data_IF_266678363721
#
_entry.id   IF_266678363721
#
_cell.length_a   1.000
_cell.length_b   1.000
_cell.length_c   1.000
_cell.angle_alpha   90.00
_cell.angle_beta   90.00
_cell.angle_gamma   90.00
#
_symmetry.space_group_name_H-M   'P 1'
#
loop_
_entity.id
_entity.type
_entity.pdbx_description
1 polymer ?
#
# COMPACT_ATOMS: atom_id res chain seq x y z
N UNK A 1 -15.00 -42.93 -24.29
CA UNK A 1 -13.27 -42.82 -23.96
C UNK A 1 -12.95 -40.94 -23.98
N UNK A 2 -12.34 -40.43 -22.73
CA UNK A 2 -11.77 -39.24 -22.77
C UNK A 2 -13.21 -38.00 -22.58
N UNK A 3 -13.35 -37.79 -21.45
CA UNK A 3 -14.65 -36.94 -20.99
C UNK A 3 -13.29 -36.19 -19.57
N UNK A 4 -13.03 -35.00 -20.24
CA UNK A 4 -11.81 -33.94 -18.84
C UNK A 4 -12.91 -33.30 -18.16
N UNK A 5 -12.99 -33.19 -16.48
CA UNK A 5 -13.25 -33.05 -15.64
C UNK A 5 -13.40 -31.45 -15.61
N UNK A 6 -15.12 -31.39 -15.38
CA UNK A 6 -15.07 -29.56 -15.61
C UNK A 6 -15.09 -29.26 -13.72
N UNK A 7 -13.91 -28.47 -13.49
CA UNK A 7 -13.16 -27.93 -12.18
C UNK A 7 -14.19 -26.66 -11.82
N UNK A 8 -15.72 -26.58 -11.87
CA UNK A 8 -16.39 -25.73 -11.45
C UNK A 8 -16.60 -25.82 -9.92
N UNK A 9 -15.02 -25.15 -9.21
CA UNK A 9 -15.17 -25.13 -7.58
C UNK A 9 -16.15 -23.53 -7.53
N UNK A 10 -17.10 -24.26 -7.07
CA UNK A 10 -18.49 -23.23 -6.42
C UNK A 10 -17.90 -23.13 -5.19
N UNK A 11 -17.55 -22.83 -4.53
CA UNK A 11 -17.08 -23.00 -3.02
C UNK A 11 -18.37 -22.08 -2.29
N UNK A 12 -19.00 -21.99 -1.63
CA UNK A 12 -20.02 -21.84 -1.41
C UNK A 12 -19.86 -21.88 0.23
N UNK A 13 -19.33 -20.14 0.64
CA UNK A 13 -18.93 -19.83 2.19
C UNK A 13 -20.10 -19.81 2.93
N UNK A 14 -19.51 -19.78 3.87
CA UNK A 14 -20.70 -20.52 5.21
C UNK A 14 -21.12 -18.94 5.84
N UNK A 15 -22.45 -18.71 5.90
CA UNK A 15 -22.76 -17.38 5.83
C UNK A 15 -23.09 -17.32 7.52
N UNK A 16 -21.99 -16.50 7.37
CA UNK A 16 -21.99 -15.64 9.15
C UNK A 16 -23.16 -15.67 9.89
N UNK A 17 -24.01 -15.89 10.81
CA UNK A 17 -25.20 -15.05 11.51
C UNK A 17 -24.60 -14.12 12.43
N UNK A 18 -25.55 -13.01 12.72
CA UNK A 18 -25.20 -11.50 13.05
C UNK A 18 -24.96 -10.51 12.80
N UNK A 19 -26.38 -9.89 12.59
CA UNK A 19 -27.22 -8.29 12.57
C UNK A 19 -26.11 -7.14 12.21
N UNK A 20 -24.93 -7.36 11.78
CA UNK A 20 -24.15 -5.90 11.43
C UNK A 20 -24.15 -6.26 9.67
N UNK A 21 -24.60 -5.49 8.82
CA UNK A 21 -24.44 -5.10 7.35
C UNK A 21 -23.26 -3.69 7.39
N UNK A 22 -21.87 -4.80 7.14
CA UNK A 22 -20.58 -3.59 6.65
C UNK A 22 -21.20 -2.85 5.46
N UNK A 23 -21.32 -1.70 5.81
CA UNK A 23 -20.99 -0.82 4.71
C UNK A 23 -19.85 -0.64 3.74
N UNK A 24 -19.82 -0.93 2.74
CA UNK A 24 -18.56 -0.05 1.94
C UNK A 24 -19.19 0.64 0.54
N UNK A 25 -17.99 1.69 0.39
CA UNK A 25 -18.15 2.67 -1.25
C UNK A 25 -18.27 1.70 -2.03
N UNK A 26 -19.45 2.11 -2.79
CA UNK A 26 -19.66 1.36 -4.20
C UNK A 26 -19.63 2.19 -5.73
N UNK A 27 -19.29 3.68 -5.31
CA UNK A 27 -18.50 4.40 -6.58
C UNK A 27 -17.40 5.04 -5.31
N UNK A 28 -17.38 6.47 -6.86
CA UNK A 28 -15.98 7.08 -6.35
C UNK A 28 -16.38 8.12 -5.74
N UNK A 29 -18.12 8.64 -5.18
CA UNK A 29 -18.46 9.23 -4.67
C UNK A 29 -18.18 9.36 -3.07
N UNK A 30 -18.91 7.87 -2.64
CA UNK A 30 -18.90 7.23 -1.72
C UNK A 30 -17.48 6.91 -1.39
N UNK A 31 -16.78 6.69 -1.93
CA UNK A 31 -15.02 6.32 -1.93
C UNK A 31 -14.79 7.76 -1.30
N UNK A 32 -14.36 8.97 -1.58
CA UNK A 32 -14.13 10.02 -1.45
C UNK A 32 -14.67 10.78 -0.26
N UNK A 33 -16.74 10.27 0.22
CA UNK A 33 -17.02 10.33 1.50
C UNK A 33 -15.88 9.69 2.76
N UNK A 34 -15.79 8.53 2.19
CA UNK A 34 -15.20 7.14 3.36
C UNK A 34 -13.82 8.26 3.51
N UNK A 35 -13.10 8.52 2.89
CA UNK A 35 -11.72 8.94 2.69
C UNK A 35 -11.37 10.15 3.13
N UNK A 36 -12.67 11.18 3.37
CA UNK A 36 -12.89 12.36 3.79
C UNK A 36 -13.26 12.58 5.09
N UNK A 37 -14.15 11.87 5.92
CA UNK A 37 -14.95 12.02 6.72
C UNK A 37 -14.26 12.34 8.32
N UNK A 38 -12.97 11.69 7.91
CA UNK A 38 -11.88 11.43 9.54
C UNK A 38 -10.65 12.22 9.34
N UNK A 39 -10.49 13.15 8.62
CA UNK A 39 -9.45 13.50 8.05
C UNK A 39 -9.02 15.25 9.81
N UNK A 40 -8.37 14.48 10.60
CA UNK A 40 -7.95 15.31 11.79
C UNK A 40 -6.61 16.41 11.51
N UNK A 41 -6.67 17.11 12.38
CA UNK A 41 -5.44 17.67 12.52
C UNK A 41 -3.97 17.77 13.62
N UNK A 42 -3.66 16.26 13.48
CA UNK A 42 -3.45 15.50 14.85
C UNK A 42 -1.94 14.91 13.84
N UNK A 43 -0.55 15.65 13.48
CA UNK A 43 0.63 15.35 13.53
C UNK A 43 0.98 14.51 15.45
N UNK A 44 0.93 12.98 15.33
CA UNK A 44 0.78 12.66 16.45
C UNK A 44 1.84 13.19 17.33
N UNK A 45 1.99 13.04 18.97
CA UNK A 45 3.38 13.54 19.45
C UNK A 45 4.66 12.93 19.36
N UNK A 46 4.07 11.69 18.96
CA UNK A 46 5.64 10.62 18.74
C UNK A 46 6.40 11.15 17.30
N UNK A 47 5.40 11.56 16.47
CA UNK A 47 5.83 12.06 15.48
C UNK A 47 7.37 13.04 15.39
N UNK A 48 8.18 13.17 14.63
CA UNK A 48 9.11 14.16 14.56
C UNK A 48 8.64 15.31 14.03
N UNK A 49 8.55 16.66 14.37
CA UNK A 49 8.34 17.55 13.68
C UNK A 49 7.09 18.05 14.58
N UNK A 50 6.49 17.34 15.75
CA UNK A 50 5.45 18.08 16.52
C UNK A 50 5.29 19.39 17.09
N UNK A 51 6.41 19.48 17.09
CA UNK A 51 6.84 20.87 17.64
C UNK A 51 7.13 21.65 16.59
N UNK A 52 7.50 21.69 14.88
CA UNK A 52 7.72 22.36 14.23
C UNK A 52 6.44 23.17 13.69
N UNK A 53 6.36 24.54 13.84
CA UNK A 53 5.72 25.04 13.29
C UNK A 53 5.22 25.13 11.71
N UNK A 54 6.82 25.36 11.13
CA UNK A 54 7.17 25.27 9.66
C UNK A 54 6.31 23.89 8.96
N UNK A 55 6.84 22.71 9.71
CA UNK A 55 6.63 21.43 9.20
C UNK A 55 4.72 21.59 9.68
N UNK A 56 4.33 21.80 10.46
CA UNK A 56 3.03 21.12 11.07
C UNK A 56 2.22 22.51 9.52
N UNK A 57 2.83 23.71 9.62
CA UNK A 57 2.22 24.81 8.33
C UNK A 57 1.79 24.07 6.99
N UNK A 58 2.73 22.97 6.72
CA UNK A 58 3.04 22.43 5.29
C UNK A 58 2.31 21.46 5.58
N UNK A 59 2.34 20.16 6.50
CA UNK A 59 0.66 19.43 7.17
C UNK A 59 -0.62 20.21 6.87
N UNK A 60 -0.98 21.15 7.00
CA UNK A 60 -1.97 21.79 6.67
C UNK A 60 -2.35 21.71 5.44
N UNK A 61 -1.48 22.14 4.86
CA UNK A 61 -1.80 22.46 3.10
C UNK A 61 -2.34 21.35 2.71
N UNK A 62 -1.58 19.56 2.93
CA UNK A 62 -1.47 18.66 2.55
C UNK A 62 -3.11 17.86 3.04
N UNK A 63 -3.10 18.40 4.24
CA UNK A 63 -4.70 17.96 4.80
C UNK A 63 -6.28 19.04 4.25
N UNK A 64 -5.94 20.39 3.78
CA UNK A 64 -6.54 20.84 2.36
C UNK A 64 -6.95 20.23 1.22
N UNK A 65 -5.50 19.68 0.80
CA UNK A 65 -6.10 19.04 -0.24
C UNK A 65 -6.89 17.78 -0.23
N UNK A 66 -6.63 16.75 0.84
CA UNK A 66 -7.04 15.42 1.13
C UNK A 66 -8.73 15.85 1.19
N UNK A 67 -9.15 17.23 2.02
CA UNK A 67 -10.32 17.64 2.19
C UNK A 67 -11.42 18.05 0.78
N UNK A 68 -10.34 18.96 -0.16
CA UNK A 68 -11.11 19.31 -1.15
C UNK A 68 -10.52 18.41 -2.49
N UNK A 69 -9.80 17.83 -2.68
CA UNK A 69 -9.55 17.03 -3.60
C UNK A 69 -10.96 16.09 -4.34
N UNK A 70 -11.23 15.89 -5.56
CA UNK A 70 -12.46 14.60 -5.94
C UNK A 70 -11.55 13.51 -6.96
N UNK A 71 -11.75 12.18 -7.03
CA UNK A 71 -11.35 11.42 -8.02
C UNK A 71 -12.13 11.95 -8.50
N UNK A 72 -11.04 11.80 -9.85
CA UNK A 72 -11.87 11.83 -11.47
C UNK A 72 -11.02 13.78 -11.47
N UNK A 73 -10.44 14.15 -10.53
CA UNK A 73 -9.88 15.34 -10.86
C UNK A 73 -8.94 15.48 -10.73
N UNK A 74 -8.04 16.47 -11.52
CA UNK A 74 -6.51 16.52 -11.43
C UNK A 74 -5.87 16.67 -10.43
N UNK A 75 -4.85 16.05 -9.73
CA UNK A 75 -4.50 16.02 -8.17
C UNK A 75 -3.54 17.68 -8.31
N UNK A 76 -3.56 18.37 -6.90
CA UNK A 76 -2.94 19.80 -6.81
C UNK A 76 -1.21 19.26 -6.27
N UNK A 77 -0.79 19.99 -7.46
CA UNK A 77 1.17 19.91 -8.04
C UNK A 77 1.03 20.84 -6.05
N UNK A 78 2.52 20.37 -5.82
CA UNK A 78 2.95 21.03 -4.15
C UNK A 78 3.95 21.56 -4.62
N UNK A 79 4.14 23.02 -3.97
CA UNK A 79 5.60 23.50 -3.71
C UNK A 79 6.22 23.02 -2.22
N UNK A 80 7.34 22.77 -2.36
CA UNK A 80 7.69 21.97 -1.12
C UNK A 80 8.91 22.69 -0.78
N UNK A 81 9.08 23.44 0.76
CA UNK A 81 9.86 24.12 1.35
C UNK A 81 11.70 23.49 1.10
N UNK A 82 12.50 24.21 1.32
CA UNK A 82 13.80 23.66 0.59
C UNK A 82 14.59 22.72 2.02
N UNK A 83 13.83 22.40 3.14
CA UNK A 83 14.22 21.46 4.26
C UNK A 83 13.17 20.12 3.67
N UNK A 84 11.74 19.86 3.06
CA UNK A 84 11.54 19.22 2.64
C UNK A 84 12.23 18.37 1.35
N UNK A 85 12.57 19.37 1.08
CA UNK A 85 13.58 18.95 -0.79
C UNK A 85 15.15 18.15 -0.07
N UNK A 86 15.77 19.23 0.85
CA UNK A 86 17.00 18.71 1.40
C UNK A 86 16.70 16.86 2.11
N UNK A 87 15.56 16.54 2.42
CA UNK A 87 15.26 15.19 3.54
C UNK A 87 15.17 14.42 2.66
N UNK A 88 13.85 14.70 1.46
CA UNK A 88 13.84 14.02 0.03
C UNK A 88 15.53 13.57 -0.82
N UNK A 89 15.64 14.34 -0.79
CA UNK A 89 17.26 14.61 -1.41
C UNK A 89 18.36 13.45 -0.50
N UNK A 90 18.24 13.67 0.50
CA UNK A 90 19.09 12.51 1.28
C UNK A 90 19.02 10.98 1.37
N UNK A 91 17.39 10.93 1.43
CA UNK A 91 16.61 10.02 2.07
C UNK A 91 16.65 9.20 0.20
N UNK A 92 16.59 9.55 -0.68
CA UNK A 92 16.27 9.49 -2.24
C UNK A 92 17.61 8.81 -2.36
N UNK A 93 18.93 9.63 -2.13
CA UNK A 93 20.56 9.56 -2.74
C UNK A 93 20.73 8.13 -1.95
N UNK A 94 20.34 7.56 0.00
CA UNK A 94 20.38 6.71 0.31
C UNK A 94 19.79 5.22 -0.08
N UNK A 95 18.66 5.61 -0.83
CA UNK A 95 17.76 4.65 -1.22
C UNK A 95 18.28 4.03 -2.51
N UNK A 96 18.76 4.93 -3.30
CA UNK A 96 19.18 4.50 -4.60
C UNK A 96 20.21 3.70 -4.59
N UNK A 97 21.42 3.80 -3.39
CA UNK A 97 22.76 3.14 -3.43
C UNK A 97 22.07 1.29 -2.84
N UNK A 98 21.19 1.31 -1.95
CA UNK A 98 20.96 0.40 -1.41
C UNK A 98 20.08 -0.55 -2.37
N UNK A 99 19.25 -0.13 -3.08
CA UNK A 99 18.22 -0.43 -3.97
C UNK A 99 18.53 -2.23 -5.01
N UNK A 100 19.66 -1.31 -5.59
CA UNK A 100 20.54 -2.68 -6.71
C UNK A 100 21.33 -4.29 -5.24
N UNK A 101 21.10 -4.00 -4.22
CA UNK A 101 21.53 -4.72 -3.32
C UNK A 101 20.42 -5.60 -2.71
N UNK A 102 19.44 -4.51 -2.37
CA UNK A 102 18.57 -5.36 -1.14
C UNK A 102 17.46 -4.86 -1.97
N UNK A 103 16.85 -4.47 -2.81
CA UNK A 103 14.93 -4.72 -3.13
C UNK A 103 15.29 -5.65 -4.68
N UNK A 104 14.25 -6.42 -4.57
CA UNK A 104 14.04 -7.55 -5.68
C UNK A 104 14.00 -7.02 -6.88
N UNK A 105 14.34 -8.45 -7.83
CA UNK A 105 14.83 -7.07 -9.18
C UNK A 105 13.55 -7.21 -9.84
N UNK A 106 12.42 -7.39 -9.53
CA UNK A 106 11.27 -6.98 -10.09
C UNK A 106 11.00 -5.49 -9.64
N UNK A 107 11.54 -5.31 -8.58
CA UNK A 107 11.22 -3.75 -8.20
C UNK A 107 12.40 -2.44 -8.82
N UNK A 108 13.65 -3.44 -9.07
CA UNK A 108 14.66 -2.62 -9.74
C UNK A 108 14.54 -2.73 -11.25
N UNK A 109 13.94 -3.35 -11.64
CA UNK A 109 13.43 -3.59 -12.95
C UNK A 109 12.37 -2.05 -13.28
N UNK A 110 11.54 -2.28 -12.57
CA UNK A 110 10.63 -0.82 -12.70
C UNK A 110 10.66 0.20 -12.31
N UNK A 111 12.04 0.33 -11.30
CA UNK A 111 12.63 2.22 -10.57
C UNK A 111 12.66 3.02 -11.97
N UNK A 112 13.70 1.73 -12.64
CA UNK A 112 14.69 3.19 -13.76
C UNK A 112 13.50 3.95 -14.64
N UNK A 113 12.78 2.90 -15.21
CA UNK A 113 11.43 3.83 -15.99
C UNK A 113 10.40 4.66 -15.85
N UNK A 114 10.14 4.30 -14.16
CA UNK A 114 9.54 4.62 -13.47
C UNK A 114 9.78 6.44 -12.93
N UNK A 115 10.86 6.46 -12.47
CA UNK A 115 11.49 7.68 -12.19
C UNK A 115 11.85 8.77 -13.05
N UNK A 116 12.15 7.93 -14.21
CA UNK A 116 12.11 9.01 -15.74
C UNK A 116 10.93 9.91 -16.35
N UNK A 117 9.89 8.57 -16.34
CA UNK A 117 8.37 8.89 -16.86
C UNK A 117 7.64 9.76 -16.04
N UNK A 118 8.14 9.49 -14.37
CA UNK A 118 7.36 10.63 -13.59
C UNK A 118 8.44 12.33 -13.40
N UNK A 119 9.56 12.16 -13.86
CA UNK A 119 10.70 12.83 -13.44
C UNK A 119 11.14 13.29 -11.99
N UNK A 120 11.40 12.01 -11.13
CA UNK A 120 11.99 11.94 -10.03
C UNK A 120 13.35 11.91 -9.84
N UNK A 121 13.42 12.87 -9.35
CA UNK A 121 15.32 12.68 -9.01
C UNK A 121 15.60 12.91 -7.40
N UNK A 122 16.87 13.00 -6.81
CA UNK A 122 17.38 13.80 -5.65
C UNK A 122 16.92 15.34 -5.61
N UNK A 123 16.91 15.83 -6.88
CA UNK A 123 16.41 17.31 -6.66
C UNK A 123 14.70 17.43 -7.29
N UNK A 124 14.25 16.61 -7.28
CA UNK A 124 12.52 16.61 -7.95
C UNK A 124 12.22 15.82 -7.04
N UNK A 125 11.18 15.96 -6.11
CA UNK A 125 10.47 15.46 -5.12
C UNK A 125 8.98 15.31 -6.15
N UNK A 126 7.98 13.70 -6.23
CA UNK A 126 6.98 12.99 -7.29
C UNK A 126 6.12 14.55 -7.46
N UNK A 127 5.70 14.49 -8.47
CA UNK A 127 4.23 15.23 -8.67
C UNK A 127 3.66 14.22 -8.62
N UNK A 128 2.83 13.91 -7.76
CA UNK A 128 1.45 12.79 -7.85
C UNK A 128 0.31 12.94 -9.12
N UNK A 129 -0.01 13.99 -9.47
CA UNK A 129 -0.68 13.88 -11.09
C UNK A 129 0.20 12.97 -12.04
N UNK A 130 1.81 13.35 -11.92
CA UNK A 130 2.40 12.41 -12.89
C UNK A 130 2.49 10.65 -13.07
N UNK A 131 2.88 10.82 -11.45
CA UNK A 131 2.61 9.49 -10.99
C UNK A 131 1.24 8.55 -11.21
N UNK A 132 0.26 9.47 -10.63
CA UNK A 132 -1.46 8.58 -10.88
C UNK A 132 -1.53 8.47 -12.23
N UNK A 133 -1.21 9.71 -13.70
CA UNK A 133 -1.20 9.41 -14.52
C UNK A 133 -0.16 8.03 -15.19
N UNK A 134 1.02 8.06 -15.04
CA UNK A 134 1.64 6.96 -14.91
C UNK A 134 0.96 5.36 -14.65
N UNK A 135 0.81 5.38 -13.70
CA UNK A 135 -0.19 4.18 -13.07
C UNK A 135 -1.11 3.61 -13.69
N UNK A 136 -2.03 4.69 -13.94
CA UNK A 136 -3.32 4.70 -15.18
C UNK A 136 -2.97 3.88 -16.23
N UNK A 137 -1.77 4.34 -16.85
CA UNK A 137 -1.66 4.00 -17.80
C UNK A 137 -1.08 2.63 -17.88
N UNK A 138 -0.69 1.82 -16.81
CA UNK A 138 0.01 1.10 -16.60
C UNK A 138 -0.82 -0.10 -16.10
N UNK A 139 -1.15 -0.13 -15.16
CA UNK A 139 -2.56 -1.11 -14.39
C UNK A 139 -3.98 -0.48 -13.85
N UNK A 140 -3.81 0.86 -14.73
CA UNK A 140 -5.24 1.53 -14.52
C UNK A 140 -5.31 1.56 -12.95
N UNK A 141 -3.94 1.86 -12.05
CA UNK A 141 -4.45 2.54 -10.67
C UNK A 141 -4.21 3.76 -11.01
N UNK A 142 -4.91 4.31 -9.34
CA UNK A 142 -4.37 5.89 -9.51
C UNK A 142 -4.09 6.62 -7.95
N UNK A 143 -3.22 7.76 -8.24
CA UNK A 143 -3.34 7.85 -6.43
C UNK A 143 -4.69 8.97 -6.59
N UNK A 144 -4.55 8.68 -4.66
CA UNK A 144 -5.68 9.89 -4.08
C UNK A 144 -4.73 10.50 -3.52
N UNK A 145 -4.61 12.04 -2.90
CA UNK A 145 -3.75 12.77 -1.69
C UNK A 145 -4.45 12.33 -0.73
N UNK A 146 -3.55 12.06 0.63
CA UNK A 146 -4.07 12.15 1.89
C UNK A 146 -3.18 12.58 2.59
N UNK A 147 -3.20 12.92 3.82
CA UNK A 147 -2.93 13.76 4.83
C UNK A 147 -2.92 13.04 6.30
N UNK A 148 -3.40 12.28 6.19
CA UNK A 148 -3.53 11.47 7.91
C UNK A 148 -3.45 9.92 7.97
N UNK A 149 -3.13 9.55 8.84
CA UNK A 149 -3.81 7.63 9.56
C UNK A 149 -4.75 7.72 8.82
N UNK A 150 -5.18 6.24 8.33
CA UNK A 150 -6.32 5.77 7.36
C UNK A 150 -7.06 4.76 8.54
N UNK A 151 -8.03 4.47 8.63
CA UNK A 151 -8.32 3.08 8.91
C UNK A 151 -8.21 2.00 7.93
N UNK A 152 -7.74 0.88 8.09
CA UNK A 152 -7.59 -0.53 7.62
C UNK A 152 -8.48 -0.03 6.62
N UNK A 153 -10.04 -0.25 7.04
CA UNK A 153 -10.49 -0.26 6.34
C UNK A 153 -11.41 0.27 5.23
N UNK A 154 -10.71 1.94 5.51
CA UNK A 154 -11.17 2.71 3.86
C UNK A 154 -9.76 2.59 3.38
N UNK A 155 -9.04 2.39 3.74
CA UNK A 155 -7.58 2.45 2.96
C UNK A 155 -7.84 1.07 1.89
N UNK A 156 -8.13 -0.50 2.51
CA UNK A 156 -8.22 -1.54 1.72
C UNK A 156 -9.66 -1.20 0.88
N UNK A 157 -10.39 -0.49 0.90
CA UNK A 157 -11.81 -0.44 0.25
C UNK A 157 -10.97 0.54 -0.80
N UNK A 158 -10.18 1.49 -0.82
CA UNK A 158 -9.53 2.17 -2.04
C UNK A 158 -8.88 1.25 -2.71
N UNK A 159 -8.28 0.31 -2.55
CA UNK A 159 -7.63 -0.37 -3.15
C UNK A 159 -8.26 -1.53 -3.91
N UNK A 160 -9.71 -1.75 -4.02
CA UNK A 160 -10.78 -2.79 -4.54
C UNK A 160 -11.13 -1.69 -5.88
N UNK A 161 -10.83 -0.47 -5.87
CA UNK A 161 -11.17 0.76 -6.83
C UNK A 161 -10.29 0.96 -7.77
N UNK A 162 -8.36 0.32 -7.43
CA UNK A 162 -7.29 0.55 -8.37
C UNK A 162 -7.27 2.09 -7.68
N UNK A 163 -7.47 2.89 -6.14
CA UNK A 163 -7.32 3.83 -6.19
C UNK A 163 -5.79 3.37 -4.99
N UNK A 164 -4.69 4.11 -4.87
CA UNK A 164 -3.89 4.10 -4.15
C UNK A 164 -3.94 5.64 -3.12
N UNK A 165 -4.15 5.27 -1.44
CA UNK A 165 -4.05 6.80 -1.26
C UNK A 165 -2.46 6.79 -0.64
N UNK A 166 -2.44 7.72 -1.24
CA UNK A 166 -0.76 8.67 -0.97
C UNK A 166 -0.68 9.87 -0.46
N UNK A 167 -0.03 10.37 0.56
CA UNK A 167 0.49 11.62 1.56
C UNK A 167 0.85 12.19 0.37
N UNK A 168 0.98 13.09 0.15
CA UNK A 168 2.06 14.31 -0.07
C UNK A 168 3.39 14.79 0.61
N UNK A 169 3.33 14.63 1.83
CA UNK A 169 4.40 15.42 2.61
C UNK A 169 5.52 14.73 2.52
N UNK A 170 6.83 15.09 2.62
CA UNK A 170 7.76 14.74 3.51
C UNK A 170 8.47 14.34 4.70
N UNK A 171 8.49 13.67 5.24
CA UNK A 171 8.71 13.35 6.83
C UNK A 171 9.89 14.29 7.03
N UNK A 172 9.82 14.66 8.55
CA UNK A 172 10.47 15.49 9.26
C UNK A 172 12.09 14.92 8.73
N UNK A 173 12.88 15.80 8.66
CA UNK A 173 14.13 16.01 8.76
C UNK A 173 15.29 14.87 10.06
N UNK A 174 14.79 14.70 10.89
CA UNK A 174 15.06 14.36 11.75
C UNK A 174 14.91 12.45 11.68
N UNK A 175 14.09 12.45 11.32
CA UNK A 175 13.26 11.32 10.52
C UNK A 175 13.75 10.83 9.21
N UNK A 176 14.83 11.52 8.41
CA UNK A 176 14.88 10.99 7.80
C UNK A 176 15.27 9.53 7.10
N UNK A 177 15.85 8.78 7.78
CA UNK A 177 15.81 7.41 7.38
C UNK A 177 14.74 6.60 8.00
N UNK A 178 14.21 6.81 8.60
CA UNK A 178 13.38 5.70 9.60
C UNK A 178 12.30 7.25 9.94
N UNK A 179 10.85 6.74 9.64
CA UNK A 179 9.57 6.97 9.62
C UNK A 179 8.26 6.26 10.66
N UNK A 180 7.49 6.66 11.20
CA UNK A 180 6.16 5.75 11.64
C UNK A 180 5.13 6.08 11.20
N UNK A 181 5.36 7.23 9.99
CA UNK A 181 3.99 7.77 9.25
C UNK A 181 4.38 7.44 8.20
N UNK A 182 3.24 7.08 6.80
CA UNK A 182 3.67 6.83 5.76
C UNK A 182 3.49 8.68 5.11
N UNK A 183 4.93 8.45 4.48
CA UNK A 183 5.23 10.12 3.81
C UNK A 183 5.35 10.00 2.25
N UNK A 184 5.09 10.85 1.47
CA UNK A 184 5.43 10.57 0.09
C UNK A 184 6.83 9.81 -0.47
N UNK A 185 8.01 9.66 0.29
CA UNK A 185 8.78 8.82 0.19
C UNK A 185 8.17 7.60 0.25
N UNK A 186 7.47 7.09 1.55
CA UNK A 186 7.25 5.54 1.39
C UNK A 186 6.35 5.18 0.45
N UNK A 187 5.35 6.01 0.49
CA UNK A 187 3.70 6.00 -1.06
C UNK A 187 4.67 5.40 -2.24
N UNK A 188 5.87 6.57 -2.63
CA UNK A 188 6.06 6.51 -4.18
C UNK A 188 7.24 5.66 -4.36
N UNK A 189 8.44 5.52 -3.44
CA UNK A 189 9.53 4.74 -3.50
C UNK A 189 9.07 3.32 -2.86
N UNK A 190 8.37 3.31 -2.19
CA UNK A 190 7.83 1.95 -1.53
C UNK A 190 6.83 1.23 -2.41
N UNK A 191 5.44 1.70 -2.81
CA UNK A 191 4.34 1.11 -3.52
C UNK A 191 4.05 1.57 -4.46
N UNK A 192 4.63 2.53 -5.32
CA UNK A 192 3.97 3.22 -6.32
C UNK A 192 5.08 2.21 -7.73
N UNK A 193 6.23 1.97 -7.45
CA UNK A 193 7.08 1.42 -8.22
C UNK A 193 6.35 -0.31 -8.27
N UNK A 194 6.12 -1.18 -7.28
CA UNK A 194 5.36 -2.39 -7.24
C UNK A 194 3.97 -2.35 -8.27
N UNK A 195 3.08 -0.89 -7.89
CA UNK A 195 1.95 -0.79 -8.20
C UNK A 195 2.20 -0.55 -10.48
N UNK A 196 3.43 -0.44 -10.74
CA UNK A 196 3.39 -0.28 -12.22
C UNK A 196 3.63 -2.21 -12.82
N UNK A 197 3.34 -2.87 -12.18
CA UNK A 197 3.43 -4.66 -12.35
C UNK A 197 2.00 -5.04 -12.21
N UNK A 198 1.64 -5.45 -13.56
CA UNK A 198 0.25 -5.52 -13.40
C UNK A 198 -0.60 -7.10 -12.31
N UNK A 199 0.24 -7.96 -12.13
CA UNK A 199 0.31 -9.07 -11.15
C UNK A 199 0.39 -8.19 -9.92
N UNK A 200 1.03 -7.86 -9.40
CA UNK A 200 1.07 -6.54 -8.01
C UNK A 200 0.17 -6.04 -7.84
N UNK A 201 -0.13 -5.23 -8.73
CA UNK A 201 -1.27 -4.10 -8.78
C UNK A 201 -2.60 -4.85 -8.99
N UNK A 202 -3.65 -6.14 -9.47
CA UNK A 202 -4.16 -6.88 -9.64
C UNK A 202 -4.38 -7.80 -8.40
N UNK A 203 -3.26 -8.00 -7.52
CA UNK A 203 -3.13 -8.54 -6.13
C UNK A 203 -3.63 -7.86 -5.14
N UNK A 204 -3.29 -6.48 -5.56
CA UNK A 204 -3.17 -5.27 -4.54
C UNK A 204 -4.88 -4.98 -4.47
N UNK A 205 -5.45 -5.08 -5.49
CA UNK A 205 -6.75 -5.01 -5.84
C UNK A 205 -7.59 -6.10 -4.96
N UNK A 206 -7.47 -7.23 -5.39
CA UNK A 206 -7.95 -8.42 -4.69
C UNK A 206 -7.79 -8.22 -3.19
N UNK A 207 -7.36 -8.13 -2.87
CA UNK A 207 -6.83 -7.74 -1.27
C UNK A 207 -8.04 -6.50 -1.12
N UNK A 208 -7.93 -5.93 -1.95
CA UNK A 208 -8.86 -4.78 -1.51
C UNK A 208 -10.33 -5.36 -1.93
N UNK A 209 -10.86 -5.68 -2.41
CA UNK A 209 -12.52 -6.20 -3.25
C UNK A 209 -12.63 -7.44 -2.07
N UNK A 210 -11.29 -8.17 -1.65
CA UNK A 210 -11.77 -8.93 -0.35
C UNK A 210 -12.30 -8.30 1.17
N UNK A 211 -12.31 -7.14 1.47
CA UNK A 211 -12.13 -6.07 2.66
C UNK A 211 -13.54 -5.30 2.50
N UNK A 212 -13.91 -5.64 1.39
CA UNK A 212 -15.45 -4.94 0.95
C UNK A 212 -16.43 -5.59 1.91
N UNK A 213 -17.30 -5.00 2.98
CA UNK A 213 -18.20 -5.72 3.60
C UNK A 213 -17.45 -6.82 4.80
N UNK A 214 -16.69 -6.96 4.91
CA UNK A 214 -15.88 -7.61 5.97
C UNK A 214 -16.00 -7.25 6.60
N UNK A 215 -16.63 -8.02 8.70
CA UNK A 215 -16.65 -7.49 9.88
C UNK A 215 -15.18 -7.26 10.41
N UNK A 216 -15.38 -6.27 11.06
CA UNK A 216 -13.59 -6.09 11.31
C UNK A 216 -12.83 -7.15 12.42
N UNK A 217 -13.16 -8.35 12.75
CA UNK A 217 -12.32 -9.27 13.17
C UNK A 217 -11.64 -10.53 11.80
N UNK A 218 -12.31 -10.11 10.70
CA UNK A 218 -11.76 -10.81 9.49
C UNK A 218 -11.07 -9.96 9.01
N UNK A 219 -11.55 -8.33 8.58
CA UNK A 219 -10.53 -7.56 8.40
C UNK A 219 -9.97 -7.01 9.07
N UNK A 220 -9.57 -7.25 10.21
CA UNK A 220 -7.56 -7.44 10.47
C UNK A 220 -6.98 -8.09 9.91
N UNK A 221 -7.60 -9.76 9.80
CA UNK A 221 -6.97 -10.60 9.39
C UNK A 221 -5.77 -9.95 7.90
N UNK A 222 -6.82 -10.11 7.17
CA UNK A 222 -6.79 -8.95 5.46
C UNK A 222 -5.94 -7.90 6.33
N UNK A 223 -5.74 -6.91 6.65
CA UNK A 223 -5.04 -5.98 7.28
C UNK A 223 -3.31 -6.60 7.34
N UNK A 224 -3.41 -7.41 8.27
CA UNK A 224 -2.14 -7.88 9.12
C UNK A 224 -1.38 -8.74 7.67
N UNK A 225 -1.96 -9.42 6.94
CA UNK A 225 -2.00 -10.36 5.60
C UNK A 225 -0.99 -9.40 4.97
N UNK A 226 -1.64 -7.99 4.40
CA UNK A 226 -1.40 -6.96 3.69
C UNK A 226 0.01 -6.20 4.21
N UNK A 227 0.26 -5.70 5.67
CA UNK A 227 1.00 -5.39 6.47
C UNK A 227 2.58 -6.88 6.23
N UNK A 228 1.81 -7.75 6.75
CA UNK A 228 3.06 -8.87 6.61
C UNK A 228 3.72 -9.42 4.71
N UNK A 229 3.37 -9.07 4.06
CA UNK A 229 3.89 -9.11 2.49
C UNK A 229 3.54 -7.58 2.08
N UNK A 230 2.72 -6.73 1.97
CA UNK A 230 2.91 -5.91 1.04
C UNK A 230 3.56 -4.73 1.09
N UNK A 231 3.78 -4.38 2.78
CA UNK A 231 4.54 -3.50 3.44
C UNK A 231 5.56 -3.97 4.22
N UNK A 232 6.26 -5.47 4.36
CA UNK A 232 7.55 -6.10 5.47
C UNK A 232 8.21 -7.15 4.60
N UNK A 233 7.62 -7.33 3.18
CA UNK A 233 7.44 -8.36 2.93
C UNK A 233 9.06 -9.02 2.00
N UNK A 234 9.67 -9.68 2.44
CA UNK A 234 11.03 -10.45 1.82
C UNK A 234 10.42 -11.55 0.70
N UNK A 235 11.36 -12.17 0.11
CA UNK A 235 11.15 -12.81 -1.18
C UNK A 235 12.85 -13.62 -1.97
N UNK A 236 12.59 -14.67 -1.82
CA UNK A 236 13.61 -15.36 -2.12
C UNK A 236 14.48 -14.97 -4.06
N UNK A 237 15.14 -14.85 -4.03
CA UNK A 237 15.91 -14.50 -5.60
C UNK A 237 17.76 -15.57 -5.76
N UNK A 238 17.13 -17.17 -6.00
CA UNK A 238 18.13 -17.88 -6.02
C UNK A 238 18.65 -18.12 -4.72
N UNK A 239 19.92 -18.03 -4.29
CA UNK A 239 20.43 -17.83 -2.78
C UNK A 239 20.39 -16.77 -2.15
N UNK A 240 19.98 -15.70 -2.44
CA UNK A 240 19.52 -14.36 -1.76
C UNK A 240 18.32 -14.07 -1.27
N UNK A 241 18.35 -13.45 -0.41
CA UNK A 241 17.07 -12.65 -0.26
C UNK A 241 16.35 -11.39 -0.10
N UNK A 242 15.50 -10.52 -0.82
CA UNK A 242 15.56 -9.49 -1.25
C UNK A 242 14.05 -8.50 -0.43
N UNK A 243 14.35 -7.96 -0.50
CA UNK A 243 12.90 -6.64 0.07
C UNK A 243 12.19 -6.60 -0.91
N UNK A 244 10.58 -6.70 -1.13
CA UNK A 244 9.94 -6.01 -1.98
C UNK A 244 8.78 -5.16 -0.88
N UNK A 245 8.61 -5.58 0.28
CA UNK A 245 7.70 -4.88 1.86
C UNK A 245 8.28 -3.21 1.04
N UNK A 246 7.12 -2.39 1.01
CA UNK A 246 7.04 -0.58 0.53
C UNK A 246 7.85 -0.14 1.94
N UNK A 247 7.52 -0.69 3.35
CA UNK A 247 7.79 0.05 4.39
C UNK A 247 9.35 -0.47 4.45
N UNK A 248 9.91 -1.22 4.03
CA UNK A 248 11.26 -1.56 3.95
C UNK A 248 12.22 -0.95 3.20
N UNK A 249 11.46 -0.61 1.83
CA UNK A 249 12.20 0.02 0.43
C UNK A 249 12.03 1.79 0.35
N UNK A 250 11.19 2.17 1.35
CA UNK A 250 11.26 3.68 1.99
C UNK A 250 11.99 3.84 3.30
N UNK A 251 12.49 3.18 3.80
CA UNK A 251 13.37 3.23 5.10
C UNK A 251 14.68 2.64 5.09
N UNK A 252 15.65 3.58 4.98
CA UNK A 252 16.85 3.05 4.47
C UNK A 252 17.75 2.34 5.86
N UNK A 253 17.29 2.82 6.86
CA UNK A 253 18.16 1.91 8.63
C UNK A 253 17.54 0.83 8.70
N UNK A 254 15.96 0.48 8.50
CA UNK A 254 15.41 -0.99 8.39
C UNK A 254 15.62 -1.85 7.63
N UNK A 255 15.40 -1.37 6.13
CA UNK A 255 16.24 -1.87 4.94
C UNK A 255 17.71 -2.29 5.03
N UNK A 256 18.81 -1.80 5.69
CA UNK A 256 19.84 -2.42 6.02
C UNK A 256 19.62 -3.00 7.48
N UNK A 257 18.67 -2.56 8.66
CA UNK A 257 18.70 -3.96 9.50
C UNK A 257 18.34 -5.16 8.99
N UNK A 258 17.46 -5.11 8.19
CA UNK A 258 16.75 -6.35 7.92
C UNK A 258 17.90 -7.41 7.16
N UNK A 259 18.73 -7.06 6.70
CA UNK A 259 20.23 -7.96 5.90
C UNK A 259 20.82 -8.39 7.16
N UNK A 260 20.82 -7.83 8.43
CA UNK A 260 22.06 -8.20 9.88
C UNK A 260 21.68 -9.56 9.81
N UNK A 261 22.11 -10.08 10.92
CA UNK A 261 22.43 -11.24 12.07
C UNK A 261 21.20 -10.95 13.05
N UNK A 262 20.68 -9.77 13.24
CA UNK A 262 19.73 -9.08 14.28
C UNK A 262 18.25 -9.24 14.21
N UNK A 263 18.30 -9.07 12.66
CA UNK A 263 17.10 -9.61 12.19
C UNK A 263 16.18 -11.03 12.05
N UNK A 264 15.65 -11.24 12.46
CA UNK A 264 15.14 -12.29 12.86
C UNK A 264 13.54 -12.70 11.32
N UNK A 265 13.99 -13.49 10.46
CA UNK A 265 13.61 -14.03 9.35
C UNK A 265 13.04 -15.50 9.86
N UNK A 266 11.77 -15.58 8.76
CA UNK A 266 10.80 -16.64 9.02
C UNK A 266 10.45 -17.38 7.55
N UNK A 267 10.23 -18.28 7.19
CA UNK A 267 9.61 -18.69 5.93
C UNK A 267 8.14 -18.08 6.10
N UNK A 268 7.65 -17.66 5.10
CA UNK A 268 5.92 -17.18 5.19
C UNK A 268 5.33 -17.70 5.56
N UNK A 269 4.24 -18.41 6.85
CA UNK A 269 3.35 -19.11 7.26
C UNK A 269 1.76 -18.02 7.21
N UNK A 270 1.20 -18.04 6.26
CA UNK A 270 0.30 -16.91 6.09
C UNK A 270 -0.91 -16.99 7.41
N UNK A 271 -1.01 -18.21 7.80
CA UNK A 271 -1.82 -18.27 9.31
C UNK A 271 -1.33 -17.79 10.29
N UNK A 272 0.10 -17.80 10.31
CA UNK A 272 0.52 -16.97 11.07
C UNK A 272 0.79 -15.72 10.81
N UNK A 273 0.88 -15.19 9.93
CA UNK A 273 1.21 -14.21 9.77
C UNK A 273 -0.14 -12.83 9.91
N UNK A 274 -1.41 -14.23 9.08
CA UNK A 274 -3.00 -13.53 9.07
C UNK A 274 -3.00 -12.96 10.83
N UNK A 275 -2.51 -13.98 12.03
CA UNK A 275 -2.32 -13.96 13.42
C UNK A 275 -1.81 -12.90 13.80
N UNK A 276 -1.25 -12.08 13.59
CA UNK A 276 -0.16 -10.97 14.27
C UNK A 276 -0.69 -10.20 14.39
N UNK A 277 -0.30 -9.53 15.71
CA UNK A 277 -0.81 -8.00 15.82
C UNK A 277 -0.64 -7.06 15.22
N UNK A 278 -1.69 -5.54 15.34
CA UNK A 278 -1.28 -4.80 14.54
C UNK A 278 0.87 -4.38 14.59
N UNK A 279 1.33 -4.09 13.48
CA UNK A 279 2.53 -3.80 13.57
C UNK A 279 2.93 -2.41 13.95
N UNK A 280 3.78 -2.49 15.03
CA UNK A 280 4.56 -1.59 15.60
C UNK A 280 5.34 -0.72 14.65
N UNK A 281 4.97 0.60 14.18
CA UNK A 281 5.44 1.26 12.93
C UNK A 281 6.46 2.39 13.90
N UNK A 282 6.45 2.38 15.36
CA UNK A 282 7.18 3.25 16.09
C UNK A 282 9.00 2.27 16.16
N UNK A 283 8.96 1.31 15.80
CA UNK A 283 10.45 0.34 16.43
C UNK A 283 10.08 -0.54 14.35
N UNK A 284 11.71 -1.03 14.26
CA UNK A 284 11.80 -2.21 13.47
C UNK A 284 10.87 -3.51 13.70
N UNK A 285 10.52 -4.11 12.57
CA UNK A 285 9.71 -5.19 13.00
C UNK A 285 10.48 -6.24 13.85
N UNK A 286 9.89 -6.80 14.29
CA UNK A 286 10.74 -8.24 15.38
C UNK A 286 10.38 -9.32 14.86
N UNK A 287 10.09 -9.53 13.43
CA UNK A 287 9.89 -10.66 12.64
C UNK A 287 9.43 -10.06 11.16
N UNK A 288 10.03 -10.69 10.27
CA UNK A 288 10.15 -10.46 9.00
C UNK A 288 9.73 -12.03 7.96
N UNK A 289 8.50 -11.78 7.48
CA UNK A 289 8.20 -13.18 6.31
C UNK A 289 9.23 -13.09 4.96
N UNK A 290 9.52 -14.41 5.07
CA UNK A 290 10.24 -14.77 3.28
C UNK A 290 9.72 -15.98 2.51
N UNK A 291 8.91 -15.01 1.35
CA UNK A 291 8.45 -16.29 0.60
C UNK A 291 9.56 -16.70 -0.17
N UNK A 292 9.32 -17.64 -1.22
CA UNK A 292 10.23 -17.93 -1.96
C UNK A 292 10.12 -17.36 -3.38
N UNK A 293 9.04 -16.72 -3.66
CA UNK A 293 9.01 -15.43 -4.74
C UNK A 293 7.90 -14.27 -4.12
N UNK A 294 7.79 -13.47 -5.36
CA UNK A 294 6.90 -12.23 -4.51
C UNK A 294 5.56 -12.98 -5.61
N UNK A 295 5.45 -13.38 -6.23
CA UNK A 295 4.95 -13.75 -6.97
C UNK A 295 3.69 -14.80 -6.09
N UNK A 296 4.44 -16.31 -5.58
CA UNK A 296 4.03 -17.43 -4.50
C UNK A 296 3.56 -16.49 -3.27
N UNK A 297 4.30 -14.97 -2.84
CA UNK A 297 3.29 -14.06 -1.58
C UNK A 297 2.19 -13.97 -2.15
N UNK A 298 1.97 -13.28 -3.60
CA UNK A 298 0.67 -12.96 -3.62
C UNK A 298 -0.13 -14.16 -3.99
N UNK A 299 0.06 -15.56 -4.21
CA UNK A 299 -1.11 -16.58 -4.60
C UNK A 299 -0.61 -16.70 -3.23
N UNK A 300 -0.28 -17.19 -2.40
CA UNK A 300 -0.74 -17.57 -0.48
C UNK A 300 -1.41 -16.32 -0.12
N UNK A 301 -1.40 -14.84 -0.03
CA UNK A 301 -2.07 -13.94 0.31
C UNK A 301 -3.10 -14.23 -0.26
N UNK A 302 -3.62 -14.11 -1.88
CA UNK A 302 -4.61 -14.03 -2.54
C UNK A 302 -5.90 -15.33 -2.33
N UNK A 303 -5.30 -16.84 -2.23
CA UNK A 303 -5.59 -18.05 -1.62
C UNK A 303 -6.42 -17.57 -0.12
N UNK A 304 -5.27 -17.38 0.94
CA UNK A 304 -6.18 -16.78 1.84
C UNK A 304 -7.68 -15.90 2.47
N UNK A 305 -7.07 -14.92 1.57
CA UNK A 305 -8.18 -13.79 1.74
C UNK A 305 -9.34 -14.31 0.90
N UNK A 306 -9.26 -14.85 -0.09
CA UNK A 306 -10.55 -15.99 -0.57
C UNK A 306 -11.24 -16.96 -0.20
N UNK A 307 -10.47 -17.18 0.96
CA UNK A 307 -10.57 -18.89 1.95
C UNK A 307 -11.56 -18.06 3.51
N UNK A 308 -11.22 -16.44 3.55
CA UNK A 308 -12.34 -15.59 4.15
C UNK A 308 -13.41 -15.97 4.27
N UNK A 309 -14.38 -15.82 5.57
CA UNK A 309 -15.95 -15.84 5.16
C UNK A 309 -16.69 -14.54 4.40
N UNK A 310 -16.61 -14.74 3.66
CA UNK A 310 -17.40 -13.46 2.83
C UNK A 310 -19.15 -13.55 2.05
N UNK A 311 -19.76 -12.61 2.85
CA UNK A 311 -20.72 -12.38 2.62
C UNK A 311 -21.74 -12.10 1.45
N UNK A 312 -20.64 -11.57 0.61
CA UNK A 312 -21.13 -11.18 -1.06
C UNK A 312 -19.92 -11.34 -1.74
N UNK A 313 -19.68 -11.66 -2.90
CA UNK A 313 -18.46 -11.88 -4.06
C UNK A 313 -19.06 -10.24 -4.77
N UNK A 314 -17.72 -9.61 -4.92
CA UNK A 314 -18.11 -8.27 -6.02
C UNK A 314 -17.11 -8.12 -7.37
N UNK A 315 -17.29 -7.34 -7.86
CA UNK A 315 -16.10 -6.94 -8.90
C UNK A 315 -16.40 -5.70 -9.14
N UNK A 316 -14.94 -4.65 -9.70
CA UNK A 316 -14.95 -3.57 -10.22
C UNK A 316 -15.06 -3.42 -11.48
N UNK A 317 -15.74 -2.49 -12.26
CA UNK A 317 -16.27 -2.24 -13.12
C UNK A 317 -15.14 -0.65 -13.41
N UNK A 318 -14.29 -1.20 -14.08
CA UNK A 318 -13.58 0.32 -14.33
C UNK A 318 -14.15 1.58 -15.21
N UNK A 319 -14.65 0.99 -16.26
CA UNK A 319 -15.61 2.09 -17.11
C UNK A 319 -16.34 2.93 -16.22
N UNK A 320 -17.09 2.42 -15.59
CA UNK A 320 -18.21 3.27 -14.94
C UNK A 320 -17.61 3.66 -12.91
N UNK A 321 -16.49 3.09 -12.68
CA UNK A 321 -15.74 2.63 -11.75
C UNK A 321 -16.72 2.87 -10.41
N UNK A 322 -17.32 1.87 -10.44
CA UNK A 322 -18.19 1.16 -9.32
C UNK A 322 -18.09 -0.16 -9.13
N UNK A 323 -18.44 -0.45 -8.12
CA UNK A 323 -18.18 -1.83 -7.56
C UNK A 323 -20.08 -2.76 -7.64
N UNK A 324 -19.53 -3.45 -8.61
CA UNK A 324 -21.06 -4.60 -8.61
C UNK A 324 -20.94 -5.67 -8.01
N UNK A 325 -22.02 -6.47 -7.71
CA UNK A 325 -22.27 -7.94 -7.02
C UNK A 325 -21.51 -8.53 -8.27
N UNK A 326 -20.93 -9.63 -7.96
CA UNK A 326 -20.58 -10.44 -9.23
C UNK A 326 -21.58 -11.93 -8.98
N UNK A 327 -21.87 -12.28 -10.55
CA UNK A 327 -23.06 -13.25 -10.89
C UNK A 327 -22.91 -14.52 -10.66
N UNK A 328 -23.46 -15.29 -10.35
CA UNK A 328 -23.38 -16.68 -10.52
C UNK A 328 -23.34 -17.15 -11.89
N UNK A 329 -21.68 -17.23 -11.96
CA UNK A 329 -20.96 -17.62 -13.50
C UNK A 329 -20.15 -16.69 -13.62
N UNK A 330 -19.16 -15.58 -13.15
CA UNK A 330 -18.64 -14.78 -13.65
C UNK A 330 -16.89 -15.25 -12.91
#
# INVERSE_FOLDING_TARGET
MSEFPDDSCCVTHPVADGSDEVEFPRNFAELDYSLTREVYDVIQPNVKGFDDAKYRSFRRKCQLVTKTYKLGTPIPSMIYPASQLETWARTYNRLMLLYPMHACTKFNNLLAPFLEACDISAHRIPDLEKVSNYLRRKTGFRLRPVSTFMTPRDFLAALAFRVFCSSQYVRHGDGAFFTNEPDVIHEILGHAVLLCDAEFAQFSQDIGLASLGTPDHILDKIASVYMSTVEAGLCREGSEVKAYGALLLSGSNELEHVFTDKAVKRPLEIEAAASLPDIDLDKYQDVYYVSESIEEAEQMARAYVSSLPCRMSVKYNPEKNVIEPKDKGD
#
